data_IF_310558811895
#
_entry.id   IF_310558811895
#
_cell.length_a   1.000
_cell.length_b   1.000
_cell.length_c   1.000
_cell.angle_alpha   90.00
_cell.angle_beta   90.00
_cell.angle_gamma   90.00
#
_symmetry.space_group_name_H-M   'P 1'
#
loop_
_entity.id
_entity.type
_entity.pdbx_description
1 polymer ?
#
# COMPACT_ATOMS: atom_id res chain seq x y z
N UNK A 1 64.54 5.47 46.63
CA UNK A 1 64.28 6.39 45.60
C UNK A 1 63.48 5.53 44.74
N UNK A 2 61.86 5.99 45.19
CA UNK A 2 60.32 5.27 44.82
C UNK A 2 60.03 6.25 43.65
N UNK A 3 59.87 5.44 42.54
CA UNK A 3 59.28 5.80 41.60
C UNK A 3 58.07 5.28 41.00
N UNK A 4 57.04 6.70 41.43
CA UNK A 4 55.59 6.57 40.84
C UNK A 4 55.12 6.16 39.86
N UNK A 5 54.77 5.31 39.22
CA UNK A 5 54.44 5.41 37.69
C UNK A 5 52.85 5.59 37.69
N UNK A 6 52.14 6.67 36.99
CA UNK A 6 51.43 7.09 37.09
C UNK A 6 50.44 6.72 35.86
N UNK A 7 49.40 6.28 36.28
CA UNK A 7 48.74 4.86 35.47
C UNK A 7 47.73 6.35 35.09
N UNK A 8 47.25 7.24 34.32
CA UNK A 8 46.30 8.07 32.89
C UNK A 8 45.73 7.27 32.94
N UNK A 9 44.55 6.69 33.23
CA UNK A 9 43.27 5.91 32.16
C UNK A 9 42.64 6.85 31.50
N UNK A 10 42.91 6.93 30.33
CA UNK A 10 42.12 7.37 28.97
C UNK A 10 40.59 6.52 29.28
N UNK A 11 39.30 7.07 29.56
CA UNK A 11 37.97 6.76 29.77
C UNK A 11 37.38 7.62 28.22
N UNK A 12 37.06 6.70 27.28
CA UNK A 12 36.52 6.79 26.10
C UNK A 12 35.19 6.84 26.58
N UNK A 13 34.20 8.06 26.40
CA UNK A 13 33.31 7.95 26.49
C UNK A 13 32.61 8.20 25.12
N UNK A 14 32.49 6.87 24.73
CA UNK A 14 31.65 6.64 23.46
C UNK A 14 30.16 7.26 23.34
N UNK A 15 29.51 8.56 23.32
CA UNK A 15 28.57 8.99 22.81
C UNK A 15 27.58 8.18 21.76
N UNK A 16 27.10 7.04 22.20
CA UNK A 16 26.13 6.92 21.04
C UNK A 16 24.94 7.62 20.72
N UNK A 17 25.12 8.78 19.59
CA UNK A 17 24.45 9.18 19.27
C UNK A 17 23.12 8.40 19.10
N UNK A 18 21.90 8.91 19.05
CA UNK A 18 20.59 8.02 18.97
C UNK A 18 20.79 8.33 17.51
N UNK A 19 20.93 7.33 16.43
CA UNK A 19 20.59 7.49 15.03
C UNK A 19 19.14 7.29 14.77
N UNK A 20 18.44 8.96 14.79
CA UNK A 20 17.28 9.56 14.45
C UNK A 20 17.06 8.78 13.26
N UNK A 21 16.38 7.14 13.03
CA UNK A 21 15.93 6.84 12.08
C UNK A 21 14.57 7.22 11.31
N UNK A 22 14.43 7.73 9.84
CA UNK A 22 13.13 8.12 9.62
C UNK A 22 12.11 7.06 9.92
N UNK A 23 10.84 7.69 9.83
CA UNK A 23 9.82 7.14 10.19
C UNK A 23 9.65 5.72 8.87
N UNK A 24 8.82 4.65 9.24
CA UNK A 24 8.69 4.07 8.15
C UNK A 24 7.15 4.21 7.15
N UNK A 25 7.50 4.27 5.96
CA UNK A 25 6.19 5.30 5.64
C UNK A 25 5.43 3.47 4.51
N UNK A 26 5.23 2.27 5.67
CA UNK A 26 4.82 1.11 5.02
C UNK A 26 3.65 0.94 4.42
N UNK A 27 2.88 2.03 4.16
CA UNK A 27 1.66 2.39 3.59
C UNK A 27 0.94 3.23 2.21
N UNK A 28 0.16 3.17 1.72
CA UNK A 28 -0.13 4.21 0.90
C UNK A 28 -1.17 5.51 1.87
N UNK A 29 -0.55 6.56 2.27
CA UNK A 29 -1.05 7.05 3.09
C UNK A 29 -0.44 7.31 4.26
N UNK A 30 0.87 6.15 4.54
CA UNK A 30 1.85 6.00 5.65
C UNK A 30 1.38 5.63 6.77
N UNK A 31 2.20 5.03 8.22
CA UNK A 31 1.80 4.17 8.96
C UNK A 31 0.44 4.34 9.25
N UNK A 32 -0.19 5.72 9.71
CA UNK A 32 -1.74 6.02 10.20
C UNK A 32 -2.66 5.97 9.30
N UNK A 33 -2.08 5.84 7.94
CA UNK A 33 -3.32 5.80 6.78
C UNK A 33 -3.99 7.05 6.67
N UNK A 34 -3.08 8.40 6.88
CA UNK A 34 -4.48 9.30 7.07
C UNK A 34 -3.41 10.84 6.17
N UNK A 35 -1.91 10.12 5.95
CA UNK A 35 -1.15 10.99 4.89
C UNK A 35 -0.29 11.83 5.69
N UNK A 36 -0.29 11.85 7.04
CA UNK A 36 0.83 13.10 7.67
C UNK A 36 1.84 11.74 8.48
N UNK A 37 2.69 12.79 8.97
CA UNK A 37 3.86 12.42 9.59
C UNK A 37 4.14 13.53 11.02
N UNK A 38 4.79 13.02 12.20
CA UNK A 38 5.28 13.44 13.24
C UNK A 38 6.33 13.95 13.07
N UNK A 39 7.64 13.49 12.28
CA UNK A 39 8.66 14.03 11.67
C UNK A 39 8.59 15.43 11.21
N UNK A 40 9.98 16.06 11.32
CA UNK A 40 10.29 17.49 10.73
C UNK A 40 11.29 17.69 10.47
N UNK A 41 11.70 18.65 10.05
CA UNK A 41 13.02 19.16 9.27
C UNK A 41 12.72 18.73 7.74
N UNK A 42 11.63 18.81 7.37
CA UNK A 42 11.88 18.35 5.42
C UNK A 42 11.70 19.58 5.05
N UNK A 43 12.65 19.89 3.77
CA UNK A 43 12.83 20.79 2.70
C UNK A 43 11.67 21.19 2.72
N UNK A 44 11.70 23.01 2.30
CA UNK A 44 10.08 23.63 2.01
C UNK A 44 10.48 23.62 0.19
N UNK A 45 12.20 23.26 -0.49
CA UNK A 45 12.49 24.14 -1.39
C UNK A 45 13.37 23.20 -1.91
N UNK A 46 13.23 22.72 -3.18
CA UNK A 46 13.90 21.68 -4.00
C UNK A 46 14.06 22.01 -5.63
N UNK A 47 14.73 21.11 -6.24
CA UNK A 47 15.45 21.37 -7.75
C UNK A 47 15.91 20.14 -8.30
N UNK A 48 15.95 20.07 -9.68
CA UNK A 48 16.36 19.22 -9.94
C UNK A 48 18.36 18.93 -9.35
N UNK A 49 18.60 19.89 -8.31
CA UNK A 49 19.47 19.67 -7.90
C UNK A 49 19.97 19.83 -6.70
N UNK A 50 18.76 20.49 -5.93
CA UNK A 50 19.12 20.41 -4.98
C UNK A 50 18.30 20.36 -3.48
N UNK A 51 18.57 19.70 -2.37
CA UNK A 51 17.47 18.69 -1.94
C UNK A 51 17.08 17.43 -2.32
N UNK A 52 18.07 17.27 -3.33
CA UNK A 52 17.52 16.07 -3.71
C UNK A 52 18.70 14.76 -3.58
N UNK A 53 18.36 13.79 -3.36
CA UNK A 53 19.50 12.70 -2.48
C UNK A 53 20.17 11.85 -3.78
N UNK A 54 19.14 11.62 -5.10
CA UNK A 54 19.24 10.62 -6.16
C UNK A 54 18.04 10.95 -6.90
N UNK A 55 18.11 10.75 -7.96
CA UNK A 55 17.19 10.51 -9.12
C UNK A 55 17.39 9.58 -9.84
N UNK A 56 16.64 8.21 -10.58
CA UNK A 56 16.17 7.19 -11.39
C UNK A 56 15.35 7.36 -12.22
N UNK A 57 15.48 7.29 -13.88
CA UNK A 57 14.47 6.91 -14.31
C UNK A 57 14.03 5.85 -14.01
N UNK A 58 12.29 5.57 -14.40
CA UNK A 58 11.94 4.71 -14.11
C UNK A 58 11.39 3.67 -15.69
N UNK A 59 11.54 2.20 -15.45
CA UNK A 59 11.73 1.81 -16.90
C UNK A 59 10.43 1.09 -16.95
N UNK A 60 9.19 1.74 -16.62
CA UNK A 60 7.94 1.04 -16.97
C UNK A 60 6.65 1.81 -16.26
N UNK A 61 6.08 2.44 -16.57
CA UNK A 61 4.57 2.77 -15.71
C UNK A 61 4.08 2.74 -14.81
N UNK A 62 3.52 3.37 -14.17
CA UNK A 62 2.61 3.18 -12.77
C UNK A 62 2.64 4.28 -11.74
N UNK A 63 1.89 4.21 -10.90
CA UNK A 63 0.95 5.75 -10.52
C UNK A 63 1.07 4.78 -8.79
N UNK A 64 1.38 4.06 -8.40
CA UNK A 64 1.66 3.83 -7.05
C UNK A 64 2.98 4.49 -6.75
N UNK A 65 1.71 5.09 -5.10
CA UNK A 65 2.84 6.22 -4.03
C UNK A 65 4.39 4.94 -3.69
N UNK A 66 5.23 5.53 -4.03
CA UNK A 66 6.41 4.56 -2.79
C UNK A 66 5.99 4.73 -1.56
N UNK A 67 6.80 3.26 -0.83
CA UNK A 67 6.44 3.33 0.18
C UNK A 67 8.06 2.75 1.06
N UNK A 68 8.38 3.01 1.93
CA UNK A 68 9.61 2.83 3.19
C UNK A 68 9.58 2.09 4.10
N UNK A 69 10.33 0.87 4.61
CA UNK A 69 10.92 0.29 5.28
C UNK A 69 12.22 0.29 5.76
N UNK A 70 12.27 0.80 6.57
CA UNK A 70 14.21 1.23 6.95
C UNK A 70 14.82 1.56 5.85
N UNK A 71 16.19 0.45 5.25
CA UNK A 71 16.88 1.09 3.90
C UNK A 71 15.77 0.75 2.70
N UNK A 72 14.51 0.38 2.37
CA UNK A 72 13.99 0.42 1.31
C UNK A 72 12.80 0.98 1.20
N UNK A 73 13.09 1.01 -0.47
CA UNK A 73 11.81 1.69 -1.22
C UNK A 73 11.07 1.07 -2.21
N UNK A 74 9.81 0.96 -1.92
CA UNK A 74 9.05 -0.19 -3.15
C UNK A 74 8.05 0.44 -3.68
N UNK A 75 7.74 -0.23 -5.15
CA UNK A 75 6.69 1.07 -5.97
C UNK A 75 6.12 -0.51 -6.67
N UNK A 76 5.24 -0.03 -7.44
CA UNK A 76 4.34 -0.88 -8.19
C UNK A 76 4.90 -0.30 -9.41
N UNK A 77 4.99 -1.23 -10.68
CA UNK A 77 5.34 -0.94 -12.40
C UNK A 77 4.74 -1.95 -13.21
N UNK A 78 4.00 -1.49 -14.54
CA UNK A 78 3.59 -2.58 -14.93
C UNK A 78 4.22 -1.89 -16.41
N UNK A 79 4.76 -3.36 -17.43
CA UNK A 79 5.33 -2.54 -18.69
C UNK A 79 3.84 -2.54 -19.49
N UNK A 80 4.17 -1.39 -20.65
CA UNK A 80 3.33 -0.66 -21.46
C UNK A 80 2.26 -1.27 -22.33
N UNK A 81 2.59 -2.56 -22.27
CA UNK A 81 1.43 -3.79 -22.83
C UNK A 81 0.60 -4.12 -21.97
N UNK A 82 0.94 -3.45 -20.20
CA UNK A 82 0.58 -4.25 -19.22
C UNK A 82 0.61 -6.01 -19.13
N UNK A 83 1.15 -6.26 -19.72
CA UNK A 83 1.27 -8.16 -19.80
C UNK A 83 2.37 -8.58 -18.77
N UNK A 84 3.02 -7.16 -17.94
CA UNK A 84 4.05 -7.87 -17.03
C UNK A 84 3.50 -7.24 -15.97
N UNK A 85 3.39 -6.97 -14.43
CA UNK A 85 3.71 -6.07 -13.35
C UNK A 85 4.47 -6.82 -12.67
N UNK A 86 5.41 -5.01 -12.00
CA UNK A 86 7.04 -5.72 -11.25
C UNK A 86 6.29 -5.02 -9.49
N UNK A 87 7.10 -5.11 -8.83
CA UNK A 87 7.06 -5.02 -7.42
C UNK A 87 8.41 -4.72 -7.27
N UNK A 88 9.49 -3.47 -7.28
CA UNK A 88 10.73 -3.05 -7.39
C UNK A 88 11.14 -2.38 -5.99
N UNK A 89 12.09 -2.51 -5.41
CA UNK A 89 12.89 -2.47 -4.25
C UNK A 89 13.85 -1.73 -4.87
N UNK A 90 14.50 -0.76 -4.47
CA UNK A 90 15.69 0.08 -4.11
C UNK A 90 16.11 0.65 -2.65
N UNK A 91 17.48 1.03 -3.29
CA UNK A 91 18.14 0.95 -1.85
C UNK A 91 17.56 2.81 -1.40
N UNK A 92 17.59 2.98 -0.32
CA UNK A 92 16.84 4.58 0.21
C UNK A 92 17.99 5.63 -0.27
N UNK A 93 19.57 5.06 0.10
CA UNK A 93 20.50 6.06 0.21
C UNK A 93 20.70 6.19 -1.07
N UNK A 94 21.05 5.32 -2.09
CA UNK A 94 21.60 4.97 -3.48
C UNK A 94 20.30 5.12 -4.50
N UNK A 95 18.94 4.50 -4.54
CA UNK A 95 18.27 4.95 -5.25
C UNK A 95 18.81 3.83 -6.02
N UNK A 96 19.81 2.83 -5.85
CA UNK A 96 20.41 1.53 -6.31
C UNK A 96 18.70 0.21 -6.67
N UNK A 97 18.79 -0.46 -7.31
CA UNK A 97 17.53 -1.70 -7.59
C UNK A 97 18.23 -2.87 -6.75
N UNK A 98 17.84 -3.07 -5.76
CA UNK A 98 18.15 -4.45 -4.82
C UNK A 98 17.65 -5.60 -5.06
N UNK A 99 15.90 -5.47 -5.81
CA UNK A 99 15.28 -6.41 -6.34
C UNK A 99 14.44 -6.34 -6.48
N UNK A 100 13.72 -7.38 -7.72
CA UNK A 100 12.40 -6.96 -8.55
C UNK A 100 11.50 -8.24 -8.50
N UNK A 101 10.27 -8.46 -7.62
CA UNK A 101 9.70 -9.50 -8.04
C UNK A 101 8.35 -8.92 -9.46
N UNK A 102 8.23 -10.04 -10.53
CA UNK A 102 7.52 -10.38 -11.52
C UNK A 102 6.63 -10.69 -11.89
N UNK A 103 5.42 -10.99 -12.12
CA UNK A 103 4.49 -11.23 -12.66
C UNK A 103 3.49 -11.26 -14.01
N UNK A 104 3.48 -12.51 -15.11
CA UNK A 104 2.79 -12.25 -15.61
C UNK A 104 1.22 -12.71 -15.94
N UNK A 105 0.37 -12.12 -16.76
CA UNK A 105 -0.97 -11.91 -16.99
C UNK A 105 -0.99 -12.31 -18.44
N UNK A 106 -1.83 -13.17 -18.75
CA UNK A 106 -1.94 -13.88 -19.62
C UNK A 106 -3.56 -12.87 -20.76
N UNK A 107 -4.42 -12.41 -19.71
CA UNK A 107 -5.52 -11.49 -20.01
C UNK A 107 -5.66 -10.10 -19.33
N UNK A 108 -4.85 -9.04 -20.49
CA UNK A 108 -4.55 -7.65 -19.90
C UNK A 108 -5.65 -7.52 -20.03
N UNK A 109 -6.10 -6.49 -18.72
CA UNK A 109 -7.56 -5.82 -18.65
C UNK A 109 -6.91 -4.26 -19.00
N UNK A 110 -8.62 -3.25 -19.39
CA UNK A 110 -8.15 -1.84 -20.08
C UNK A 110 -8.01 -1.25 -18.64
N UNK A 111 -7.26 0.14 -19.24
CA UNK A 111 -7.05 0.47 -18.11
C UNK A 111 -7.13 2.16 -19.08
N UNK A 112 -7.27 3.07 -18.44
CA UNK A 112 -7.03 4.68 -18.73
C UNK A 112 -5.42 5.05 -19.06
N UNK A 113 -5.03 5.95 -20.13
CA UNK A 113 -3.62 6.63 -19.95
C UNK A 113 -3.57 7.33 -18.85
N UNK A 114 -4.11 7.56 -18.35
CA UNK A 114 -3.57 8.28 -16.62
C UNK A 114 -3.84 7.48 -15.53
N UNK A 115 -4.58 6.21 -15.95
CA UNK A 115 -4.67 4.89 -14.86
C UNK A 115 -3.54 3.74 -15.16
N UNK A 116 -2.49 3.71 -15.24
CA UNK A 116 -1.48 2.65 -15.88
C UNK A 116 -2.00 1.28 -14.80
N UNK A 117 -1.71 0.16 -14.94
CA UNK A 117 -1.83 -1.09 -14.57
C UNK A 117 -1.19 -1.64 -13.76
N UNK A 118 -0.79 -0.52 -13.42
CA UNK A 118 0.33 -0.72 -11.28
C UNK A 118 0.01 0.67 -10.56
N UNK A 119 -1.25 1.03 -10.48
CA UNK A 119 -1.87 2.22 -9.70
C UNK A 119 -2.19 1.95 -8.17
N UNK A 120 -2.36 0.72 -7.64
CA UNK A 120 -2.16 0.37 -6.38
C UNK A 120 -0.64 0.46 -5.89
N UNK A 121 -0.27 0.87 -4.28
CA UNK A 121 0.51 0.93 -3.92
C UNK A 121 0.59 -0.22 -2.89
N UNK A 122 2.24 -0.66 -2.55
CA UNK A 122 1.98 -1.67 -1.73
C UNK A 122 1.85 -1.38 -0.51
N UNK A 123 1.71 -2.15 0.46
CA UNK A 123 2.10 -2.29 2.35
C UNK A 123 2.52 -3.25 2.70
N UNK A 124 3.50 -2.96 3.69
CA UNK A 124 4.14 -4.16 4.52
C UNK A 124 3.94 -3.74 6.08
N UNK A 125 4.18 -4.76 6.84
CA UNK A 125 4.92 -4.80 7.71
C UNK A 125 6.18 -5.02 8.36
N UNK A 126 6.78 -5.15 7.42
CA UNK A 126 8.20 -5.26 7.78
C UNK A 126 8.55 -7.27 7.75
N UNK A 127 7.75 -7.56 7.54
CA UNK A 127 7.89 -9.17 7.50
C UNK A 127 7.39 -9.54 5.69
N UNK A 128 6.06 -9.30 5.68
CA UNK A 128 5.30 -9.37 4.22
C UNK A 128 5.14 -7.95 3.34
N UNK A 129 5.79 -7.85 2.21
CA UNK A 129 4.73 -7.10 1.54
C UNK A 129 3.92 -7.31 0.62
N UNK A 130 2.82 -6.66 0.24
CA UNK A 130 1.48 -7.02 -0.43
C UNK A 130 1.07 -6.33 -1.53
N UNK A 131 1.02 -6.28 -2.63
CA UNK A 131 0.32 -6.07 -3.67
C UNK A 131 -0.57 -6.62 -4.16
N UNK A 132 -1.58 -5.31 -4.91
CA UNK A 132 -2.73 -5.80 -5.57
C UNK A 132 -2.29 -5.10 -7.18
N UNK A 133 -2.55 -6.50 -8.09
CA UNK A 133 -2.17 -6.11 -10.00
C UNK A 133 -3.35 -6.43 -10.39
N UNK A 134 -4.27 -6.04 -10.15
CA UNK A 134 -6.14 -5.98 -10.78
C UNK A 134 -5.98 -7.02 -11.07
N UNK A 135 -6.15 -7.74 -12.15
CA UNK A 135 -6.69 -9.10 -12.79
C UNK A 135 -5.68 -10.20 -12.35
N UNK A 136 -4.89 -9.56 -12.49
CA UNK A 136 -3.54 -10.13 -12.04
C UNK A 136 -3.22 -10.77 -10.43
N UNK A 137 -4.11 -10.49 -9.97
CA UNK A 137 -4.71 -10.99 -8.03
C UNK A 137 -3.55 -10.07 -7.22
N UNK A 138 -3.55 -10.80 -6.23
CA UNK A 138 -2.70 -10.13 -4.56
C UNK A 138 -1.79 -11.02 -4.89
N UNK A 139 -0.85 -10.71 -4.16
CA UNK A 139 0.87 -10.99 -4.44
C UNK A 139 1.95 -10.69 -2.74
N UNK A 140 1.92 -11.58 -2.01
CA UNK A 140 2.65 -11.55 -0.65
C UNK A 140 4.05 -12.07 -1.49
N UNK A 141 5.24 -11.19 -1.29
CA UNK A 141 6.74 -11.61 -1.21
C UNK A 141 6.83 -11.53 0.49
N UNK A 142 8.31 -11.95 0.41
CA UNK A 142 9.20 -11.70 1.70
C UNK A 142 9.74 -10.68 1.62
N UNK A 143 10.75 -9.58 2.04
CA UNK A 143 11.45 -8.19 1.97
C UNK A 143 12.78 -8.53 1.35
N UNK A 144 12.85 -9.84 0.92
CA UNK A 144 13.99 -10.08 -0.14
C UNK A 144 13.29 -9.97 -1.54
N UNK A 145 12.12 -10.24 -1.54
CA UNK A 145 11.29 -10.15 -3.30
C UNK A 145 10.72 -11.70 -3.46
N UNK A 146 11.34 -12.42 -2.86
CA UNK A 146 10.91 -14.18 -2.72
C UNK A 146 9.33 -14.01 -2.69
N UNK A 147 8.51 -14.94 -3.67
CA UNK A 147 7.00 -14.87 -3.37
C UNK A 147 6.92 -15.78 -2.06
N UNK A 148 6.19 -15.54 -1.61
CA UNK A 148 5.00 -16.56 -0.44
C UNK A 148 3.95 -17.22 -0.78
N UNK A 149 3.22 -16.36 -1.64
CA UNK A 149 1.67 -16.81 -1.80
C UNK A 149 1.60 -15.65 -2.72
N UNK A 150 0.41 -16.03 -3.74
CA UNK A 150 -0.68 -15.78 -4.60
C UNK A 150 -1.72 -16.06 -4.65
N UNK A 151 -2.91 -15.03 -4.21
CA UNK A 151 -4.30 -15.15 -4.68
C UNK A 151 -4.67 -14.58 -6.08
N UNK A 152 -5.61 -15.40 -6.72
CA UNK A 152 -6.46 -14.99 -8.05
C UNK A 152 -8.05 -14.17 -7.62
N UNK A 153 -7.54 -12.86 -8.06
CA UNK A 153 -8.65 -12.37 -7.86
C UNK A 153 -9.90 -12.71 -9.27
N UNK A 154 -9.63 -13.67 -10.07
CA UNK A 154 -10.80 -13.52 -11.59
C UNK A 154 -9.82 -11.87 -11.98
N UNK A 155 -10.80 -11.68 -13.08
CA UNK A 155 -11.15 -10.89 -13.89
C UNK A 155 -11.66 -9.26 -13.50
N UNK A 156 -10.83 -8.55 -13.21
CA UNK A 156 -11.63 -7.22 -12.87
C UNK A 156 -11.30 -6.38 -13.82
N UNK A 157 -12.49 -6.24 -14.27
CA UNK A 157 -12.46 -5.45 -15.72
C UNK A 157 -13.46 -4.35 -15.48
N UNK A 158 -12.41 -2.97 -15.76
CA UNK A 158 -13.14 -1.30 -15.85
C UNK A 158 -12.80 -0.36 -16.94
N UNK A 159 -13.10 -0.01 -17.63
CA UNK A 159 -12.59 1.02 -18.61
C UNK A 159 -11.43 2.08 -18.07
N UNK A 160 -11.45 2.00 -17.14
CA UNK A 160 -10.43 3.31 -16.02
C UNK A 160 -9.52 2.52 -15.14
N UNK A 161 -9.67 1.19 -15.29
CA UNK A 161 -8.55 0.17 -14.55
C UNK A 161 -9.05 0.51 -12.89
N UNK A 162 -8.03 -0.94 -12.07
CA UNK A 162 -8.30 -0.24 -10.61
C UNK A 162 -7.20 0.32 -9.98
N UNK A 163 -7.26 0.46 -8.84
CA UNK A 163 -5.84 1.44 -8.28
C UNK A 163 -6.12 1.49 -6.78
N UNK A 164 -7.36 0.75 -6.13
CA UNK A 164 -7.13 0.59 -4.71
C UNK A 164 -5.98 -0.28 -4.41
N UNK A 165 -5.32 0.42 -3.03
CA UNK A 165 -4.01 0.33 -2.35
C UNK A 165 -4.53 -1.47 -1.67
N UNK A 166 -4.21 -1.88 -0.89
CA UNK A 166 -3.60 -2.97 -0.05
C UNK A 166 -3.87 -2.53 1.24
N UNK A 167 -4.10 -2.91 2.51
CA UNK A 167 -4.45 -2.47 3.83
C UNK A 167 -4.01 -3.51 4.74
N UNK A 168 -3.33 -3.85 5.95
CA UNK A 168 -2.65 -4.76 6.65
C UNK A 168 -3.55 -4.24 7.81
N UNK A 169 -4.09 -5.02 8.47
CA UNK A 169 -4.90 -4.71 9.62
C UNK A 169 -4.72 -6.06 10.48
N UNK A 170 -3.82 -6.25 11.60
CA UNK A 170 -3.07 -7.44 12.28
C UNK A 170 -2.85 -8.68 11.04
N UNK A 171 -3.27 -9.43 11.37
CA UNK A 171 -3.25 -10.77 10.50
C UNK A 171 -3.51 -10.63 8.99
N UNK A 172 -4.69 -9.75 8.76
CA UNK A 172 -5.62 -9.65 7.55
C UNK A 172 -4.42 -8.82 6.30
N UNK A 173 -4.66 -9.01 5.31
CA UNK A 173 -4.65 -8.22 4.07
C UNK A 173 -6.25 -8.10 3.41
N UNK A 174 -6.66 -6.52 3.40
CA UNK A 174 -7.76 -5.87 2.92
C UNK A 174 -7.32 -5.55 1.78
N UNK A 175 -8.74 -5.18 0.95
CA UNK A 175 -8.57 -4.89 -0.37
C UNK A 175 -10.18 -4.68 -0.84
N UNK A 176 -10.33 -3.96 -1.48
CA UNK A 176 -11.11 -3.31 -2.72
C UNK A 176 -11.01 -3.64 -3.90
N UNK A 177 -11.79 -4.58 -4.11
CA UNK A 177 -11.67 -5.16 -5.77
C UNK A 177 -12.83 -4.71 -6.47
N UNK A 178 -12.64 -3.67 -7.39
CA UNK A 178 -13.06 -2.79 -8.44
C UNK A 178 -12.47 -1.78 -8.61
N UNK A 179 -13.39 -0.94 -9.12
CA UNK A 179 -14.78 -1.11 -9.58
C UNK A 179 -14.56 -2.09 -11.05
N UNK A 180 -16.35 -2.09 -11.33
CA UNK A 180 -16.88 -3.24 -12.38
C UNK A 180 -17.47 -3.94 -12.53
N UNK A 181 -18.33 -5.09 -13.35
CA UNK A 181 -19.57 -5.44 -13.08
C UNK A 181 -19.08 -6.53 -12.06
N UNK A 182 -18.13 -6.88 -11.59
CA UNK A 182 -17.85 -7.77 -10.54
C UNK A 182 -16.69 -7.09 -9.60
N UNK A 183 -17.18 -6.69 -8.41
CA UNK A 183 -16.54 -5.72 -7.48
C UNK A 183 -16.87 -6.56 -6.00
N UNK A 184 -16.17 -6.40 -4.97
CA UNK A 184 -16.12 -6.69 -3.82
C UNK A 184 -14.77 -6.70 -2.85
N UNK A 185 -15.26 -6.85 -1.34
CA UNK A 185 -14.12 -6.56 -0.85
C UNK A 185 -14.26 -8.18 -0.17
N UNK A 186 -12.71 -7.60 -0.40
CA UNK A 186 -12.06 -9.41 0.63
C UNK A 186 -11.06 -8.88 1.95
N UNK A 187 -10.78 -9.73 2.88
CA UNK A 187 -10.11 -10.23 3.83
C UNK A 187 -8.76 -11.50 3.02
N UNK A 188 -7.67 -11.76 3.06
CA UNK A 188 -7.45 -12.86 2.87
C UNK A 188 -5.72 -12.64 4.74
N UNK A 189 -5.86 -14.15 5.01
CA UNK A 189 -4.76 -14.36 5.49
C UNK A 189 -3.53 -13.68 5.70
N UNK A 190 -2.48 -13.08 6.41
CA UNK A 190 -1.52 -12.39 5.49
C UNK A 190 0.00 -13.61 5.78
N UNK A 191 -0.81 -14.52 6.33
CA UNK A 191 0.93 -15.74 6.57
C UNK A 191 0.08 -16.32 4.60
N UNK A 192 -0.98 -16.86 5.06
CA UNK A 192 -1.01 -18.22 3.84
C UNK A 192 -1.59 -17.26 2.79
N UNK A 193 -2.43 -16.18 2.62
CA UNK A 193 -3.10 -16.00 1.15
C UNK A 193 -4.59 -16.37 1.18
N UNK A 194 -5.14 -17.16 2.50
CA UNK A 194 -6.39 -17.82 1.95
C UNK A 194 -7.57 -16.68 2.55
N UNK A 195 -8.56 -16.79 1.89
CA UNK A 195 -9.48 -16.00 1.91
C UNK A 195 -10.47 -15.93 3.38
N UNK A 196 -10.45 -15.51 4.74
CA UNK A 196 -10.91 -15.02 5.61
C UNK A 196 -12.49 -14.64 5.76
N UNK A 197 -12.54 -13.96 4.59
CA UNK A 197 -13.91 -13.40 4.53
C UNK A 197 -14.23 -12.37 3.52
N UNK A 198 -15.30 -12.23 2.60
CA UNK A 198 -15.43 -11.74 1.21
C UNK A 198 -16.85 -11.18 1.43
N UNK A 199 -17.25 -9.99 0.80
CA UNK A 199 -18.23 -8.99 0.14
C UNK A 199 -19.01 -8.85 -0.75
N UNK A 200 -19.60 -9.95 -1.73
CA UNK A 200 -19.91 -9.57 -3.03
C UNK A 200 -20.00 -8.10 -3.28
N UNK A 201 -20.55 -7.77 -4.58
CA UNK A 201 -20.96 -6.63 -5.08
C UNK A 201 -22.72 -6.64 -4.97
N UNK A 202 -23.20 -7.60 -4.96
CA UNK A 202 -24.88 -7.90 -4.97
C UNK A 202 -25.31 -7.37 -3.54
N UNK A 203 -24.38 -7.06 -3.04
CA UNK A 203 -24.72 -6.05 -1.35
C UNK A 203 -24.54 -4.67 -1.33
N UNK A 204 -23.74 -4.29 -2.75
CA UNK A 204 -23.98 -2.79 -2.65
C UNK A 204 -24.85 -2.25 -3.11
N UNK A 205 -25.06 -1.14 -3.25
CA UNK A 205 -26.14 0.17 -3.92
C UNK A 205 -26.04 -0.14 -5.31
N UNK A 206 -26.78 -0.97 -6.08
CA UNK A 206 -27.43 -1.16 -7.24
C UNK A 206 -26.95 0.19 -8.36
N UNK A 207 -26.00 0.18 -8.81
CA UNK A 207 -25.54 1.11 -10.21
C UNK A 207 -26.02 0.81 -11.39
N UNK A 208 -26.27 1.71 -11.90
CA UNK A 208 -26.52 1.67 -13.39
C UNK A 208 -25.58 2.90 -14.10
N UNK A 209 -24.84 2.73 -15.37
CA UNK A 209 -24.46 1.48 -15.64
C UNK A 209 -24.01 0.18 -14.33
N UNK A 210 -23.92 -1.37 -14.56
CA UNK A 210 -23.01 -1.93 -13.79
C UNK A 210 -22.09 -1.79 -14.00
N UNK A 211 -21.30 -1.84 -14.50
CA UNK A 211 -19.88 -0.97 -14.60
C UNK A 211 -19.40 -0.26 -13.75
N UNK A 212 -20.19 0.52 -12.86
CA UNK A 212 -19.69 1.75 -12.03
C UNK A 212 -19.99 0.82 -10.91
N UNK A 213 -20.29 -0.42 -10.63
CA UNK A 213 -20.04 -1.15 -9.43
C UNK A 213 -18.79 -0.87 -8.70
N UNK A 214 -19.14 -1.12 -6.85
CA UNK A 214 -17.55 -0.59 -6.67
C UNK A 214 -16.74 0.69 -6.85
N UNK A 215 -15.55 0.83 -6.21
CA UNK A 215 -14.64 2.01 -6.44
C UNK A 215 -13.24 1.50 -6.48
N UNK A 216 -12.26 2.96 -6.43
CA UNK A 216 -11.84 2.75 -6.13
C UNK A 216 -10.67 3.43 -5.19
N UNK A 217 -11.45 3.58 -3.90
CA UNK A 217 -11.03 3.92 -2.84
C UNK A 217 -10.27 3.02 -1.83
N UNK A 218 -8.96 3.00 -1.57
CA UNK A 218 -8.32 2.44 -0.38
C UNK A 218 -9.56 2.43 0.63
N UNK A 219 -9.33 1.41 1.23
CA UNK A 219 -9.99 1.19 2.43
C UNK A 219 -9.32 2.17 3.77
N UNK A 220 -9.68 2.03 4.98
CA UNK A 220 -9.19 3.23 5.37
C UNK A 220 -9.79 2.19 7.06
N UNK A 221 -8.73 2.03 7.44
CA UNK A 221 -8.59 1.36 9.20
C UNK A 221 -8.57 2.25 10.55
N UNK A 222 -9.59 2.43 11.66
CA UNK A 222 -9.27 3.30 12.72
C UNK A 222 -9.39 2.34 13.61
N UNK A 223 -8.36 2.66 14.60
CA UNK A 223 -8.50 1.98 15.70
C UNK A 223 -8.09 0.61 15.67
N UNK A 224 -7.99 -0.68 16.71
CA UNK A 224 -7.16 -1.76 16.90
C UNK A 224 -8.06 -2.92 17.86
N UNK A 225 -7.66 -4.03 17.73
CA UNK A 225 -8.43 -4.79 17.77
C UNK A 225 -9.63 -5.18 17.58
N UNK A 226 -10.80 -5.54 18.87
CA UNK A 226 -12.44 -5.65 18.34
C UNK A 226 -13.44 -4.94 18.29
N UNK A 227 -12.47 -3.04 18.76
CA UNK A 227 -13.23 -1.82 18.62
C UNK A 227 -12.49 -1.06 17.49
N UNK A 228 -11.90 -1.67 16.45
CA UNK A 228 -11.11 -1.18 15.32
C UNK A 228 -12.90 -0.88 14.11
N UNK A 229 -12.77 -0.25 13.64
CA UNK A 229 -13.67 0.24 12.10
C UNK A 229 -13.07 0.51 10.90
N UNK A 230 -13.59 -0.18 10.24
CA UNK A 230 -13.16 -0.03 8.58
C UNK A 230 -14.09 0.86 8.12
N UNK A 231 -13.43 1.66 7.11
CA UNK A 231 -14.23 2.96 6.11
C UNK A 231 -13.88 2.39 4.81
N UNK A 232 -14.98 2.59 3.81
CA UNK A 232 -14.88 2.95 2.57
C UNK A 232 -15.78 3.59 2.03
N UNK A 233 -15.37 3.94 1.01
CA UNK A 233 -16.26 4.90 -0.21
C UNK A 233 -16.55 3.81 -1.15
N UNK A 234 -17.97 4.28 -1.23
CA UNK A 234 -18.66 3.15 -2.61
C UNK A 234 -19.98 4.30 -3.24
N UNK A 235 -19.86 3.80 -4.71
CA UNK A 235 -20.86 4.38 -4.93
C UNK A 235 -22.33 4.94 -4.46
N UNK A 236 -22.65 5.70 -4.34
CA UNK A 236 -23.82 6.72 -3.65
C UNK A 236 -23.69 6.36 -2.31
N UNK A 237 -22.48 5.42 -1.87
CA UNK A 237 -22.59 5.07 0.14
C UNK A 237 -21.39 5.16 0.38
N UNK A 238 -21.18 5.23 1.65
CA UNK A 238 -20.21 5.26 2.70
C UNK A 238 -20.43 4.33 3.79
N UNK A 239 -19.63 3.17 3.78
CA UNK A 239 -19.73 2.01 4.83
C UNK A 239 -19.01 2.26 5.66
N UNK A 240 -19.46 1.87 6.87
CA UNK A 240 -18.42 0.98 8.01
C UNK A 240 -18.58 -0.37 8.80
N UNK A 241 -17.20 -0.68 8.35
CA UNK A 241 -17.37 -2.23 8.81
C UNK A 241 -16.62 -2.90 10.29
N UNK A 242 -16.58 -3.91 10.46
CA UNK A 242 -16.04 -4.48 11.22
C UNK A 242 -14.86 -5.31 10.51
N UNK A 243 -13.56 -4.84 10.36
CA UNK A 243 -11.97 -5.18 9.38
C UNK A 243 -12.27 -6.97 10.01
N UNK A 244 -12.25 -7.07 10.42
CA UNK A 244 -12.16 -8.70 11.12
C UNK A 244 -13.34 -9.74 10.66
N UNK A 245 -14.20 -8.92 9.77
CA UNK A 245 -15.49 -9.95 9.68
C UNK A 245 -16.05 -9.84 8.14
N UNK A 246 -15.82 -8.13 7.87
CA UNK A 246 -16.39 -7.78 6.65
C UNK A 246 -17.78 -7.21 6.93
N UNK A 247 -18.27 -7.19 8.42
CA UNK A 247 -19.90 -6.89 8.75
C UNK A 247 -20.14 -5.66 8.78
N UNK A 248 -21.19 -5.27 8.07
CA UNK A 248 -21.17 -3.78 7.56
C UNK A 248 -21.71 -3.25 9.30
N UNK A 249 -21.41 -2.49 9.62
CA UNK A 249 -21.66 -1.67 10.89
C UNK A 249 -22.88 -0.96 10.56
N UNK A 250 -22.56 -0.12 10.03
CA UNK A 250 -23.64 0.87 9.34
C UNK A 250 -23.15 1.37 8.03
N UNK A 251 -24.07 2.57 6.99
CA UNK A 251 -23.73 3.08 6.41
C UNK A 251 -24.36 4.93 6.58
N UNK A 252 -24.21 5.71 5.11
CA UNK A 252 -24.13 6.85 4.76
C UNK A 252 -24.17 6.94 3.84
N UNK A 253 -25.52 7.90 3.41
CA UNK A 253 -25.80 8.43 1.56
C UNK A 253 -24.22 9.28 1.88
N UNK A 254 -24.18 9.42 0.51
CA UNK A 254 -23.36 11.05 0.43
C UNK A 254 -22.14 11.14 -0.62
N UNK A 255 -21.37 9.75 -1.13
CA UNK A 255 -20.70 9.61 -2.52
C UNK A 255 -21.63 10.06 -3.75
N UNK A 256 -20.74 10.34 -4.68
CA UNK A 256 -21.10 10.32 -6.13
C UNK A 256 -21.10 9.18 -6.57
N UNK A 257 -21.54 9.07 -8.16
CA UNK A 257 -21.88 7.95 -8.27
C UNK A 257 -20.21 6.98 -8.60
N UNK A 258 -19.30 8.08 -8.76
CA UNK A 258 -18.33 7.62 -9.19
C UNK A 258 -17.12 7.79 -7.88
N UNK A 259 -16.91 7.13 -6.86
CA UNK A 259 -15.62 6.87 -5.54
C UNK A 259 -14.65 6.72 -5.80
N UNK A 260 -13.81 8.02 -6.27
CA UNK A 260 -12.68 7.96 -5.88
C UNK A 260 -11.92 8.03 -4.76
N UNK A 261 -12.74 8.63 -3.61
CA UNK A 261 -11.74 9.12 -2.96
C UNK A 261 -11.66 8.46 -1.80
N UNK A 262 -10.21 7.95 -1.06
CA UNK A 262 -10.60 7.01 0.06
C UNK A 262 -10.54 8.13 1.49
N UNK A 263 -11.54 7.14 2.52
CA UNK A 263 -11.65 7.34 3.86
C UNK A 263 -10.16 8.39 4.44
N UNK A 264 -10.90 9.57 5.32
CA UNK A 264 -10.13 9.74 5.72
C UNK A 264 -10.65 10.33 7.53
N UNK A 265 -10.63 10.18 8.74
CA UNK A 265 -10.77 10.40 9.99
C UNK A 265 -9.61 11.15 10.55
N UNK A 266 -10.50 12.51 11.19
CA UNK A 266 -10.03 12.98 11.95
C UNK A 266 -10.26 12.66 13.80
N UNK A 267 -9.37 12.78 14.50
CA UNK A 267 -9.39 12.58 15.82
C UNK A 267 -9.82 13.82 16.47
N UNK A 268 -10.05 14.47 15.82
CA UNK A 268 -11.08 16.04 16.62
C UNK A 268 -12.49 15.83 16.73
#
# INVERSE_FOLDING_TARGET
>A
MSLHKLIVAFIIVISSYPTLQAENWSSWRGPNGNGATSEKGFPTTWSTTENVAWRIDLPAPGNSTPITWQDNVLLTQATAEGTKRHLTCYDLQSGKQRWQYTTAIEHVEKTHKTNPHAAGSPVTDGKHIVVSFGSAGIHCVDMKGNLKWQADMGRLEHIWGTSASPVIFEDLVIINCGPGVRAFWIALDIETGEEVWKTESKNFVSTKPEEFRGSWSTPFVYGSGADAVMFISMPLKFYALKPRTGDILWTCDGPGLLAYTSPLVNRD
#
